data_IF_463048134495
#
_entry.id   IF_463048134495
#
_cell.length_a   1.000
_cell.length_b   1.000
_cell.length_c   1.000
_cell.angle_alpha   90.00
_cell.angle_beta   90.00
_cell.angle_gamma   90.00
#
_symmetry.space_group_name_H-M   'P 1'
#
loop_
_entity.id
_entity.type
_entity.pdbx_description
1 polymer ?
#
# COMPACT_ATOMS: atom_id res chain seq x y z
N UNK A 1 -21.17 -5.99 0.76
CA UNK A 1 -20.20 -7.64 1.13
C UNK A 1 -19.32 -8.04 -0.17
N UNK A 2 -18.34 -7.59 -0.19
CA UNK A 2 -17.38 -8.44 -1.64
C UNK A 2 -17.57 -9.77 -1.46
N UNK A 3 -18.21 -10.02 -2.72
CA UNK A 3 -18.52 -11.67 -3.15
C UNK A 3 -16.52 -11.99 -3.16
N UNK A 4 -16.76 -13.28 -2.70
CA UNK A 4 -15.45 -14.26 -2.22
C UNK A 4 -14.84 -14.67 -3.77
N UNK A 5 -15.45 -14.75 -4.83
CA UNK A 5 -14.24 -14.57 -5.88
C UNK A 5 -13.40 -13.20 -5.98
N UNK A 6 -14.82 -12.00 -5.99
CA UNK A 6 -13.61 -10.09 -6.22
C UNK A 6 -12.68 -10.68 -5.43
N UNK A 7 -12.80 -11.09 -3.82
CA UNK A 7 -11.50 -11.14 -2.55
C UNK A 7 -10.38 -11.60 -3.63
N UNK A 8 -10.60 -13.33 -3.91
CA UNK A 8 -9.27 -14.15 -4.66
C UNK A 8 -8.67 -13.36 -5.34
N UNK A 9 -9.48 -12.55 -6.60
CA UNK A 9 -8.64 -11.62 -7.58
C UNK A 9 -8.33 -10.19 -7.11
N UNK A 10 -8.73 -9.84 -6.31
CA UNK A 10 -8.06 -8.87 -5.71
C UNK A 10 -6.50 -9.07 -5.14
N UNK A 11 -6.48 -10.59 -4.54
CA UNK A 11 -5.48 -10.61 -3.66
C UNK A 11 -4.07 -11.59 -4.51
N UNK A 12 -4.92 -12.18 -5.68
CA UNK A 12 -4.11 -12.51 -6.87
C UNK A 12 -3.29 -11.08 -8.00
N UNK A 13 -3.66 -10.15 -7.76
CA UNK A 13 -3.50 -8.82 -8.10
C UNK A 13 -2.45 -8.34 -7.18
N UNK A 14 -2.82 -8.32 -6.05
CA UNK A 14 -1.59 -7.90 -5.08
C UNK A 14 -0.52 -8.78 -5.24
N UNK A 15 -0.42 -9.64 -5.52
CA UNK A 15 0.94 -10.71 -5.80
C UNK A 15 1.49 -10.65 -7.51
N UNK A 16 0.77 -10.13 -8.10
CA UNK A 16 1.48 -9.89 -9.46
C UNK A 16 2.21 -8.44 -9.06
N UNK A 17 1.71 -7.65 -8.11
CA UNK A 17 2.12 -6.23 -8.09
C UNK A 17 3.39 -6.60 -7.83
N UNK A 18 3.56 -7.45 -6.69
CA UNK A 18 4.37 -7.80 -5.95
C UNK A 18 5.67 -8.26 -6.63
N UNK A 19 5.69 -9.16 -7.47
CA UNK A 19 6.31 -9.62 -8.40
C UNK A 19 6.77 -8.98 -9.78
N UNK A 20 6.00 -8.00 -9.88
CA UNK A 20 6.33 -6.68 -10.80
C UNK A 20 7.09 -5.85 -9.99
N UNK A 21 7.11 -5.57 -8.88
CA UNK A 21 7.87 -4.70 -8.13
C UNK A 21 9.02 -5.28 -8.14
N UNK A 22 9.38 -6.58 -7.38
CA UNK A 22 10.68 -6.96 -7.46
C UNK A 22 11.35 -7.13 -8.92
N UNK A 23 10.97 -7.46 -9.96
CA UNK A 23 11.86 -7.08 -11.27
C UNK A 23 11.93 -5.95 -11.34
N UNK A 24 11.65 -4.96 -11.27
CA UNK A 24 11.81 -3.91 -11.90
C UNK A 24 12.55 -2.82 -10.85
N UNK A 25 12.66 -3.05 -9.63
CA UNK A 25 13.31 -2.37 -8.79
C UNK A 25 14.49 -3.24 -8.75
N UNK A 26 15.42 -2.14 -8.37
CA UNK A 26 16.86 -2.69 -7.90
C UNK A 26 16.77 -4.29 -6.99
N UNK A 27 17.90 -4.72 -7.14
CA UNK A 27 18.41 -5.66 -5.97
C UNK A 27 18.09 -5.39 -4.48
N UNK A 28 18.64 -4.40 -4.63
CA UNK A 28 19.50 -3.70 -3.17
C UNK A 28 17.62 -2.52 -2.36
N UNK A 29 16.75 -2.59 -3.30
CA UNK A 29 15.54 -1.70 -3.25
C UNK A 29 14.84 -2.78 -1.83
N UNK A 30 14.24 -1.58 -1.11
CA UNK A 30 12.74 -1.58 -0.24
C UNK A 30 12.00 -2.05 -0.83
N UNK A 31 11.33 -3.59 -0.79
CA UNK A 31 9.68 -3.90 -1.56
C UNK A 31 9.03 -3.70 -0.79
N UNK A 32 7.64 -3.78 -1.20
CA UNK A 32 6.27 -3.47 -0.11
C UNK A 32 6.13 -4.28 0.40
N UNK A 33 6.48 -5.82 -0.23
CA UNK A 33 6.16 -7.13 0.80
C UNK A 33 7.19 -7.42 2.07
N UNK A 34 8.18 -6.28 2.16
CA UNK A 34 9.13 -6.46 2.92
C UNK A 34 8.43 -5.04 4.12
N UNK A 35 7.95 -5.06 4.20
CA UNK A 35 6.76 -3.47 5.51
C UNK A 35 7.32 -3.94 6.40
N UNK A 36 7.74 -3.25 7.88
CA UNK A 36 7.56 -4.11 9.21
C UNK A 36 6.11 -2.87 9.62
N UNK A 37 5.40 -4.02 9.95
CA UNK A 37 3.88 -2.62 10.90
C UNK A 37 4.76 -2.70 12.69
N UNK A 38 4.03 -1.77 13.04
CA UNK A 38 4.16 -1.20 14.48
C UNK A 38 2.97 -1.73 15.08
N UNK A 39 1.97 -1.95 14.51
CA UNK A 39 0.66 -2.20 14.99
C UNK A 39 0.10 -3.90 13.54
N UNK A 40 -0.31 -4.81 14.18
CA UNK A 40 -0.61 -5.99 13.29
C UNK A 40 -1.94 -5.31 12.56
N UNK A 41 -2.55 -5.42 11.63
CA UNK A 41 -4.35 -4.90 11.68
C UNK A 41 -4.40 -6.05 10.40
N UNK A 42 -5.73 -6.81 10.38
CA UNK A 42 -5.69 -7.85 10.01
C UNK A 42 -6.64 -7.55 8.38
N UNK A 43 -7.25 -6.32 8.62
CA UNK A 43 -7.96 -5.91 7.59
C UNK A 43 -7.06 -5.63 6.49
N UNK A 44 -5.49 -5.03 6.68
CA UNK A 44 -4.65 -4.67 5.88
C UNK A 44 -3.87 -6.16 4.89
N UNK A 45 -4.17 -7.57 5.21
CA UNK A 45 -3.51 -8.86 4.50
C UNK A 45 -4.83 -9.03 3.87
N UNK A 46 -6.36 -8.77 4.07
CA UNK A 46 -6.87 -8.83 3.10
C UNK A 46 -7.63 -8.11 1.94
N UNK A 47 -6.83 -7.04 1.66
CA UNK A 47 -6.80 -5.73 0.84
C UNK A 47 -5.96 -6.17 -0.07
N UNK A 48 -6.15 -5.56 -1.33
CA UNK A 48 -5.81 -5.53 -2.92
C UNK A 48 -4.98 -4.45 -3.12
N UNK A 49 -4.33 -3.84 -1.80
CA UNK A 49 -3.15 -2.72 -2.17
C UNK A 49 -1.81 -3.61 -1.44
N UNK A 50 -0.65 -3.00 -2.22
CA UNK A 50 0.81 -3.20 -1.33
C UNK A 50 0.78 -2.43 -0.18
N UNK A 51 1.63 -2.67 0.44
CA UNK A 51 1.99 -2.21 1.99
C UNK A 51 2.74 -0.79 1.96
N UNK A 52 3.18 -0.16 0.72
CA UNK A 52 3.72 1.37 0.63
C UNK A 52 2.56 2.17 0.05
N UNK A 53 1.89 1.22 -1.06
CA UNK A 53 0.82 2.38 -1.47
C UNK A 53 -0.26 2.50 -0.36
N UNK A 54 -0.65 1.72 0.54
CA UNK A 54 -1.76 2.02 1.37
C UNK A 54 -1.00 3.01 2.52
N UNK A 55 0.45 2.75 2.84
CA UNK A 55 0.77 4.22 3.49
C UNK A 55 0.89 5.22 2.63
N UNK A 56 0.53 5.24 1.51
CA UNK A 56 0.79 6.59 0.59
C UNK A 56 -0.71 7.24 0.94
N UNK A 57 -1.53 6.35 0.58
CA UNK A 57 -2.91 6.96 1.01
C UNK A 57 -3.26 7.19 2.34
N UNK A 58 -2.89 6.94 3.59
CA UNK A 58 -2.60 7.08 4.73
C UNK A 58 -2.09 8.49 5.09
N UNK A 59 -0.62 8.83 3.86
CA UNK A 59 -0.67 10.17 4.23
C UNK A 59 -1.40 11.62 3.72
N UNK A 60 -2.02 11.11 2.44
CA UNK A 60 -2.77 11.46 1.28
C UNK A 60 -3.93 12.02 2.61
N UNK A 61 -4.78 11.24 2.55
CA UNK A 61 -5.80 11.35 3.40
C UNK A 61 -5.89 11.69 4.89
N UNK A 62 -4.02 12.26 5.19
CA UNK A 62 -4.84 12.66 6.81
C UNK A 62 -4.74 14.21 6.80
N UNK A 63 -4.93 14.61 7.84
CA UNK A 63 -5.55 15.71 8.03
C UNK A 63 -3.88 16.78 8.34
N UNK A 64 -2.72 16.20 8.51
CA UNK A 64 -1.84 16.83 8.89
C UNK A 64 -1.69 17.17 7.07
N UNK A 65 -1.84 16.35 6.15
CA UNK A 65 -1.40 16.48 4.64
C UNK A 65 -1.98 17.36 4.24
N UNK A 66 -3.66 17.63 4.26
CA UNK A 66 -4.53 18.14 3.64
C UNK A 66 -4.26 19.78 3.98
N UNK A 67 -3.75 20.33 5.33
CA UNK A 67 -3.65 21.23 5.60
C UNK A 67 -2.46 22.22 4.95
N UNK A 68 -1.57 21.35 4.07
CA UNK A 68 -0.19 21.24 3.31
C UNK A 68 -0.67 22.39 2.47
N UNK A 69 -2.19 22.32 1.53
CA UNK A 69 -2.82 23.58 0.99
C UNK A 69 -2.96 24.73 1.09
N UNK A 70 -3.00 25.15 2.14
CA UNK A 70 -2.79 26.78 2.75
C UNK A 70 -1.43 27.05 3.46
N UNK A 71 -0.32 25.89 3.09
CA UNK A 71 1.02 26.67 3.46
C UNK A 71 1.59 26.77 2.69
N UNK A 72 2.52 28.04 2.55
CA UNK A 72 3.94 28.25 1.53
C UNK A 72 5.34 27.14 1.89
N UNK A 73 5.87 27.14 1.15
CA UNK A 73 7.22 26.70 1.19
C UNK A 73 8.07 27.58 1.13
N UNK A 74 8.98 27.82 1.87
CA UNK A 74 9.85 28.94 2.20
C UNK A 74 11.24 28.33 1.71
#
# INVERSE_FOLDING_TARGET
MLNKKTRKLLQSLRLKLDQEEARRLSPFACLSRQAVRRKNEPKIAEGHRQQFALDADRVLHSKAYSRYIDKTQV
#
